data_IF_801740055279
#
_entry.id   IF_801740055279
#
_cell.length_a   1.000
_cell.length_b   1.000
_cell.length_c   1.000
_cell.angle_alpha   90.00
_cell.angle_beta   90.00
_cell.angle_gamma   90.00
#
_symmetry.space_group_name_H-M   'P 1'
#
loop_
_entity.id
_entity.type
_entity.pdbx_description
1 polymer ?
#
# COMPACT_ATOMS: atom_id res chain seq x y z
N UNK A 1 -55.16 13.47 48.53
CA UNK A 1 -54.33 14.87 48.00
C UNK A 1 -53.76 15.17 46.39
N UNK A 2 -54.82 15.25 46.13
CA UNK A 2 -55.41 16.83 45.42
C UNK A 2 -54.12 17.59 44.27
N UNK A 3 -53.88 17.39 43.34
CA UNK A 3 -54.11 18.46 42.32
C UNK A 3 -52.82 19.03 42.25
N UNK A 4 -52.45 19.56 41.00
CA UNK A 4 -53.18 20.23 40.01
C UNK A 4 -53.15 20.03 38.46
N UNK A 5 -54.11 20.32 37.61
CA UNK A 5 -54.15 20.14 36.21
C UNK A 5 -54.20 21.97 35.88
N UNK A 6 -53.62 22.35 34.80
CA UNK A 6 -54.46 23.33 33.85
C UNK A 6 -54.05 23.23 32.13
N UNK A 7 -54.75 23.47 31.83
CA UNK A 7 -55.28 23.54 29.84
C UNK A 7 -55.59 24.99 29.20
N UNK A 8 -55.79 25.03 28.00
CA UNK A 8 -56.31 25.82 27.05
C UNK A 8 -55.20 27.30 27.14
N UNK A 9 -54.86 27.87 25.66
CA UNK A 9 -55.89 28.28 24.70
C UNK A 9 -55.28 28.48 23.48
N UNK A 10 -55.38 28.34 21.95
CA UNK A 10 -54.95 28.48 20.90
C UNK A 10 -56.34 29.64 20.48
N UNK A 11 -55.71 30.47 19.87
CA UNK A 11 -56.23 31.36 19.04
C UNK A 11 -55.47 31.90 18.06
N UNK A 12 -56.31 31.53 16.28
CA UNK A 12 -55.40 31.94 15.37
C UNK A 12 -56.24 32.95 14.75
N UNK A 13 -55.09 34.01 13.89
CA UNK A 13 -55.90 35.01 12.82
C UNK A 13 -54.95 34.75 11.98
N UNK A 14 -55.88 34.36 10.70
CA UNK A 14 -55.71 34.97 9.69
C UNK A 14 -56.05 35.76 8.46
N UNK A 15 -54.90 36.43 8.01
CA UNK A 15 -55.26 37.28 6.54
C UNK A 15 -54.15 38.26 6.33
N UNK A 16 -52.93 38.09 5.45
CA UNK A 16 -53.45 37.88 4.21
C UNK A 16 -52.50 38.74 2.50
N UNK A 17 -52.32 38.24 1.66
CA UNK A 17 -52.30 38.75 0.22
C UNK A 17 -50.64 38.59 -0.16
N UNK A 18 -49.87 38.02 -1.22
CA UNK A 18 -49.39 38.25 -2.02
C UNK A 18 -48.49 39.85 -2.29
N UNK A 19 -47.32 39.16 -2.55
CA UNK A 19 -46.57 39.99 -3.41
C UNK A 19 -45.47 39.55 -3.47
N UNK A 20 -44.24 39.11 -4.13
CA UNK A 20 -43.01 38.68 -5.23
C UNK A 20 -42.05 39.95 -4.86
N UNK A 21 -40.95 39.98 -3.79
CA UNK A 21 -39.96 40.81 -4.75
C UNK A 21 -38.45 39.93 -3.73
N UNK A 22 -37.35 39.96 -4.72
CA UNK A 22 -36.33 38.79 -4.49
C UNK A 22 -35.62 39.77 -4.03
N UNK A 23 -34.86 39.01 -3.24
CA UNK A 23 -33.55 39.25 -2.61
C UNK A 23 -33.09 38.33 -1.79
N UNK A 24 -31.78 37.32 -2.65
CA UNK A 24 -30.45 36.62 -2.22
C UNK A 24 -30.50 36.34 -0.81
N UNK A 25 -30.30 34.85 -0.94
CA UNK A 25 -28.45 34.17 -0.22
C UNK A 25 -28.68 32.89 -1.12
N UNK A 26 -28.31 32.65 -1.68
CA UNK A 26 -27.90 31.63 -2.50
C UNK A 26 -27.02 30.69 -1.73
N UNK A 27 -26.98 29.56 -1.79
CA UNK A 27 -25.90 28.41 -1.17
C UNK A 27 -24.27 28.58 -2.40
N UNK A 28 -23.20 28.90 -1.79
CA UNK A 28 -22.62 28.83 -2.80
C UNK A 28 -22.75 27.11 -2.61
N UNK A 29 -22.88 26.43 -4.09
CA UNK A 29 -22.51 25.17 -5.01
C UNK A 29 -21.72 24.63 -6.09
N UNK A 30 -20.59 24.82 -5.61
CA UNK A 30 -19.38 25.03 -7.13
C UNK A 30 -19.99 24.23 -7.68
N UNK A 31 -20.85 24.18 -8.75
CA UNK A 31 -20.98 23.39 -10.13
C UNK A 31 -19.80 23.71 -11.10
N UNK A 32 -18.76 22.83 -11.73
CA UNK A 32 -18.13 22.90 -12.36
C UNK A 32 -18.46 23.38 -13.81
N UNK A 33 -18.39 24.47 -14.78
CA UNK A 33 -18.80 24.38 -16.49
C UNK A 33 -18.06 23.80 -17.05
N UNK A 34 -18.39 23.16 -17.83
CA UNK A 34 -17.30 22.57 -19.00
C UNK A 34 -16.94 23.36 -20.57
N UNK A 35 -15.38 23.83 -20.07
CA UNK A 35 -14.65 24.47 -20.81
C UNK A 35 -14.81 23.64 -21.89
N UNK A 36 -14.54 24.39 -23.63
CA UNK A 36 -14.50 23.62 -24.75
C UNK A 36 -13.10 23.50 -24.90
N UNK A 37 -12.65 22.31 -25.34
CA UNK A 37 -11.51 21.61 -25.80
C UNK A 37 -10.62 22.59 -26.90
N UNK A 38 -8.85 23.12 -27.07
CA UNK A 38 -8.51 23.89 -28.12
C UNK A 38 -8.25 22.18 -28.82
N UNK A 39 -8.66 22.84 -30.19
CA UNK A 39 -8.15 21.69 -31.76
C UNK A 39 -6.64 21.64 -31.92
N UNK A 40 -6.17 20.12 -31.90
CA UNK A 40 -4.82 19.99 -32.33
C UNK A 40 -4.74 20.32 -34.13
N UNK A 41 -3.70 21.05 -34.51
CA UNK A 41 -3.19 21.04 -35.82
C UNK A 41 -2.50 19.78 -35.92
N UNK A 42 -2.18 19.21 -36.46
CA UNK A 42 -1.42 18.13 -37.40
C UNK A 42 -0.18 18.89 -37.74
N UNK A 43 0.83 18.16 -37.19
CA UNK A 43 2.26 18.35 -37.50
C UNK A 43 2.11 17.27 -38.79
N UNK A 44 3.58 17.89 -39.73
CA UNK A 44 3.78 17.42 -40.97
C UNK A 44 4.65 16.17 -41.07
N UNK A 45 4.68 15.34 -41.88
CA UNK A 45 5.23 13.76 -41.54
C UNK A 45 6.54 13.87 -42.09
N UNK A 46 7.52 13.10 -40.81
CA UNK A 46 8.78 12.96 -41.40
C UNK A 46 9.15 11.84 -42.19
N UNK A 47 9.76 11.71 -43.13
CA UNK A 47 10.19 10.59 -43.89
C UNK A 47 11.09 9.58 -43.47
N UNK A 48 10.84 8.04 -43.39
CA UNK A 48 11.24 6.71 -43.39
C UNK A 48 12.74 6.58 -44.07
N UNK A 49 14.15 6.49 -43.90
CA UNK A 49 14.74 5.68 -44.46
C UNK A 49 14.76 4.63 -44.55
N UNK A 50 14.59 3.89 -45.65
CA UNK A 50 15.15 2.36 -46.09
C UNK A 50 16.25 1.87 -46.65
N UNK A 51 16.59 0.66 -47.18
CA UNK A 51 17.78 -0.02 -46.22
C UNK A 51 18.91 0.11 -47.55
N UNK A 52 20.01 -0.27 -46.98
CA UNK A 52 21.27 -0.30 -48.06
C UNK A 52 22.09 -1.97 -47.32
N UNK A 53 21.43 -2.79 -48.19
CA UNK A 53 22.24 -3.94 -48.38
C UNK A 53 23.79 -3.52 -48.44
N UNK A 54 25.04 -4.61 -47.71
CA UNK A 54 26.23 -4.95 -48.37
C UNK A 54 26.51 -6.18 -47.78
N UNK A 55 27.06 -7.25 -48.60
CA UNK A 55 27.06 -8.52 -48.23
C UNK A 55 28.91 -8.09 -48.92
N UNK A 56 29.53 -8.92 -47.82
CA UNK A 56 31.32 -9.48 -48.17
C UNK A 56 31.22 -11.03 -47.26
N UNK A 57 31.33 -11.48 -47.78
CA UNK A 57 31.75 -13.04 -47.97
C UNK A 57 33.22 -13.41 -47.23
N UNK A 58 33.60 -13.66 -46.54
CA UNK A 58 35.02 -14.43 -46.40
C UNK A 58 35.16 -15.64 -45.85
N UNK A 59 35.64 -16.79 -46.30
CA UNK A 59 35.41 -18.11 -46.38
C UNK A 59 36.69 -18.31 -45.33
N UNK A 60 37.19 -19.39 -44.67
CA UNK A 60 38.28 -20.12 -43.37
C UNK A 60 39.34 -19.80 -43.98
N UNK A 61 40.40 -20.23 -42.91
CA UNK A 61 41.87 -20.32 -43.06
C UNK A 61 42.23 -20.81 -41.78
N UNK A 62 43.33 -22.35 -41.44
CA UNK A 62 43.30 -22.98 -40.69
C UNK A 62 44.86 -22.77 -39.60
N UNK A 63 44.60 -22.87 -38.39
CA UNK A 63 45.16 -23.64 -36.99
C UNK A 63 46.58 -23.40 -37.26
N UNK A 64 47.04 -22.91 -36.55
CA UNK A 64 48.30 -23.99 -35.84
C UNK A 64 48.35 -24.06 -34.40
N UNK A 65 48.79 -25.36 -34.21
CA UNK A 65 48.72 -26.13 -32.59
C UNK A 65 49.30 -25.30 -31.64
N UNK A 66 49.22 -25.31 -30.43
CA UNK A 66 50.20 -24.48 -29.65
C UNK A 66 49.67 -25.59 -28.26
N UNK A 67 50.41 -26.30 -27.63
CA UNK A 67 50.66 -26.97 -26.16
C UNK A 67 49.73 -26.54 -25.06
N UNK A 68 49.20 -27.52 -24.28
CA UNK A 68 48.29 -27.72 -23.21
C UNK A 68 49.19 -27.13 -22.33
N UNK A 69 49.18 -26.67 -21.06
CA UNK A 69 49.57 -26.26 -19.78
C UNK A 69 48.69 -27.41 -18.85
N UNK A 70 49.69 -28.08 -17.92
CA UNK A 70 49.01 -28.74 -16.86
C UNK A 70 48.66 -28.57 -15.89
N UNK A 71 47.94 -28.42 -15.23
CA UNK A 71 46.51 -28.09 -14.19
C UNK A 71 47.31 -27.92 -12.80
N UNK A 72 46.93 -26.95 -12.31
CA UNK A 72 47.24 -26.20 -11.02
C UNK A 72 46.37 -25.98 -10.30
N UNK A 73 45.85 -26.28 -8.93
CA UNK A 73 44.88 -26.59 -8.37
C UNK A 73 43.92 -25.54 -7.80
N UNK A 74 42.46 -25.42 -8.54
CA UNK A 74 41.81 -24.20 -8.11
C UNK A 74 41.62 -23.38 -7.24
N UNK A 75 42.33 -22.10 -7.10
CA UNK A 75 42.04 -21.67 -5.34
C UNK A 75 40.18 -21.58 -6.14
N UNK A 76 39.62 -21.79 -4.86
CA UNK A 76 38.01 -21.75 -4.81
C UNK A 76 37.51 -20.12 -4.88
N UNK A 77 37.87 -19.51 -5.98
CA UNK A 77 36.68 -18.13 -6.05
C UNK A 77 35.66 -17.89 -5.10
N UNK A 78 35.97 -17.99 -3.76
CA UNK A 78 34.47 -17.01 -2.96
C UNK A 78 33.76 -16.29 -3.63
N UNK A 79 32.94 -16.29 -4.19
CA UNK A 79 31.88 -15.38 -4.78
C UNK A 79 31.81 -14.69 -3.34
N UNK A 80 31.85 -13.51 -3.68
CA UNK A 80 31.88 -12.09 -2.95
C UNK A 80 30.73 -11.80 -2.95
N UNK A 81 30.26 -12.48 -1.65
CA UNK A 81 29.19 -12.48 -0.93
C UNK A 81 28.80 -10.42 -0.85
N UNK A 82 28.19 -9.79 -1.99
CA UNK A 82 27.66 -8.55 -1.80
C UNK A 82 27.43 -8.46 -0.27
N UNK A 83 27.88 -7.95 0.14
CA UNK A 83 27.20 -7.18 1.88
C UNK A 83 26.08 -6.42 1.74
N UNK A 84 24.90 -6.96 2.01
CA UNK A 84 23.62 -6.05 2.50
C UNK A 84 24.27 -4.90 2.76
N UNK A 85 24.26 -3.39 1.90
CA UNK A 85 24.29 -2.35 2.60
C UNK A 85 22.66 -2.40 3.26
N UNK A 86 22.80 -2.34 4.32
CA UNK A 86 21.36 -2.20 4.67
C UNK A 86 21.30 -0.90 4.94
N UNK A 87 19.94 -0.76 3.65
CA UNK A 87 19.26 0.22 3.13
C UNK A 87 18.47 0.09 4.57
N UNK A 88 18.30 1.84 4.81
CA UNK A 88 17.59 2.48 5.93
C UNK A 88 16.18 2.40 5.20
N UNK A 89 15.09 2.20 6.20
CA UNK A 89 13.61 2.61 5.23
C UNK A 89 13.62 3.87 4.91
N UNK A 90 12.41 4.29 3.88
CA UNK A 90 12.38 5.64 3.92
C UNK A 90 11.75 6.39 4.37
N UNK A 91 11.87 7.49 5.16
CA UNK A 91 10.78 8.60 6.16
C UNK A 91 10.22 9.19 4.54
N UNK A 92 9.03 9.42 4.71
CA UNK A 92 8.16 10.50 3.77
C UNK A 92 7.79 11.79 4.08
N UNK A 93 8.19 12.59 3.90
CA UNK A 93 8.34 14.26 4.56
C UNK A 93 7.06 14.75 4.40
N UNK A 94 5.78 13.75 4.09
CA UNK A 94 4.44 14.71 3.59
C UNK A 94 3.84 13.54 4.68
N UNK A 95 2.76 13.41 5.64
CA UNK A 95 1.65 12.37 5.78
C UNK A 95 1.18 13.45 7.51
N UNK A 96 -0.32 13.30 7.28
CA UNK A 96 -1.18 13.92 8.05
C UNK A 96 -0.37 14.06 9.58
N UNK A 97 0.29 13.37 10.43
CA UNK A 97 0.84 13.33 11.25
C UNK A 97 1.89 14.52 11.16
N UNK A 98 2.45 14.65 10.16
CA UNK A 98 3.28 15.44 10.00
C UNK A 98 3.17 17.20 10.36
N UNK A 99 1.95 16.74 9.37
CA UNK A 99 1.36 18.20 9.39
C UNK A 99 0.62 18.49 10.63
N UNK A 100 0.30 17.91 11.58
CA UNK A 100 -0.36 18.01 12.92
C UNK A 100 0.67 18.29 13.94
N UNK A 101 2.15 17.58 13.72
CA UNK A 101 2.98 18.40 14.43
C UNK A 101 3.46 20.01 14.07
N UNK A 102 3.75 19.89 12.77
CA UNK A 102 4.16 21.31 12.72
C UNK A 102 2.87 21.94 13.03
N UNK A 103 1.66 21.56 12.53
CA UNK A 103 0.73 22.80 13.01
C UNK A 103 0.99 22.92 14.97
N UNK A 104 1.13 22.26 15.36
CA UNK A 104 0.48 22.24 16.70
C UNK A 104 1.73 22.05 17.79
N UNK A 105 2.63 22.90 18.02
CA UNK A 105 4.24 23.07 18.23
C UNK A 105 4.17 23.14 19.81
N UNK A 106 3.19 24.13 20.71
CA UNK A 106 2.21 23.92 21.73
C UNK A 106 1.75 22.99 22.59
N UNK A 107 1.15 22.13 21.66
CA UNK A 107 0.28 20.88 22.36
C UNK A 107 1.14 19.97 22.98
N UNK A 108 0.54 19.69 24.31
CA UNK A 108 1.36 18.60 25.26
C UNK A 108 1.78 17.60 24.98
N UNK A 109 1.15 16.73 23.63
CA UNK A 109 1.10 15.35 22.98
C UNK A 109 2.09 15.66 22.04
N UNK A 110 2.62 16.80 21.77
CA UNK A 110 3.46 16.94 20.30
C UNK A 110 4.64 16.39 20.36
N UNK A 111 5.55 16.46 21.53
CA UNK A 111 6.50 15.99 21.60
C UNK A 111 6.76 14.40 21.52
N UNK A 112 6.08 13.93 22.04
CA UNK A 112 5.91 12.05 22.27
C UNK A 112 5.27 11.95 21.10
N UNK A 113 4.29 11.85 20.38
CA UNK A 113 4.13 12.02 18.55
C UNK A 113 5.07 12.12 17.83
N UNK A 114 5.69 13.17 17.78
CA UNK A 114 6.64 13.55 17.07
C UNK A 114 8.26 12.30 17.10
N UNK A 115 8.50 12.31 18.73
CA UNK A 115 9.49 11.41 18.92
C UNK A 115 9.72 9.81 18.80
N UNK A 116 8.06 9.49 18.82
CA UNK A 116 7.33 8.63 18.68
C UNK A 116 6.62 7.86 17.24
N UNK A 117 6.19 8.95 16.68
CA UNK A 117 5.87 8.20 15.51
C UNK A 117 6.07 9.00 14.39
N UNK A 118 6.22 10.61 14.25
CA UNK A 118 6.66 11.25 13.17
C UNK A 118 7.93 11.00 12.88
N UNK A 119 8.73 10.44 13.83
CA UNK A 119 9.69 10.51 13.19
C UNK A 119 10.45 8.81 13.08
N UNK A 120 9.36 7.92 12.63
CA UNK A 120 9.43 6.60 12.47
C UNK A 120 9.02 6.90 11.25
N UNK A 121 10.02 5.74 10.08
CA UNK A 121 9.46 5.62 8.80
C UNK A 121 8.52 4.86 8.62
N UNK A 122 7.29 5.09 7.28
CA UNK A 122 6.06 4.27 7.11
C UNK A 122 5.84 4.26 5.80
N UNK A 123 4.71 3.62 5.48
CA UNK A 123 4.29 2.89 3.86
C UNK A 123 3.56 4.42 3.57
N UNK A 124 3.72 4.62 2.64
CA UNK A 124 2.61 5.93 1.65
C UNK A 124 1.80 5.15 0.90
N UNK A 125 0.52 5.46 1.30
CA UNK A 125 -0.81 4.63 0.54
C UNK A 125 -1.37 5.50 -0.78
N UNK A 126 -1.27 4.71 -2.12
CA UNK A 126 -2.36 4.84 -2.78
C UNK A 126 -3.76 4.50 -2.86
N UNK A 127 -4.23 5.24 -1.92
CA UNK A 127 -5.67 4.54 -1.72
C UNK A 127 -6.90 5.32 -2.53
N UNK A 128 -6.50 6.27 -3.70
CA UNK A 128 -7.82 6.92 -4.54
C UNK A 128 -7.37 6.17 -5.77
N UNK A 129 -8.26 6.22 -6.21
CA UNK A 129 -8.26 6.04 -7.56
C UNK A 129 -7.83 7.57 -8.64
N UNK A 130 -6.69 7.37 -9.14
CA UNK A 130 -6.00 8.29 -9.70
C UNK A 130 -5.40 8.42 -10.87
N UNK A 131 -6.18 7.75 -11.46
CA UNK A 131 -5.43 6.91 -13.24
C UNK A 131 -4.10 8.40 -13.88
N UNK A 132 -4.43 9.17 -13.67
CA UNK A 132 -3.72 9.97 -14.59
C UNK A 132 -2.99 10.44 -13.89
N UNK A 133 -2.55 10.84 -12.75
CA UNK A 133 -1.28 11.09 -11.60
C UNK A 133 -0.70 9.98 -11.04
N UNK A 134 -1.37 8.90 -10.90
CA UNK A 134 -0.34 7.77 -10.36
C UNK A 134 1.02 7.86 -10.51
N UNK A 135 1.24 7.35 -11.60
CA UNK A 135 2.75 7.48 -12.02
C UNK A 135 3.76 8.78 -11.52
N UNK A 136 3.56 10.01 -11.66
CA UNK A 136 3.58 11.06 -10.78
C UNK A 136 4.23 11.32 -9.47
N UNK A 137 3.34 10.61 -8.83
CA UNK A 137 2.95 10.65 -7.04
C UNK A 137 4.00 9.21 -6.69
N UNK A 138 3.61 7.91 -7.55
CA UNK A 138 4.56 7.06 -7.27
C UNK A 138 6.49 7.31 -7.41
N UNK A 139 6.55 8.01 -8.40
CA UNK A 139 7.56 8.64 -8.79
C UNK A 139 8.47 9.81 -7.61
N UNK A 140 7.36 10.70 -7.56
CA UNK A 140 7.64 11.53 -6.16
C UNK A 140 8.94 10.91 -5.09
N UNK A 141 7.59 9.79 -5.25
CA UNK A 141 8.06 9.32 -3.48
C UNK A 141 9.41 8.16 -3.78
N UNK A 142 9.80 7.73 -4.81
CA UNK A 142 11.05 6.64 -5.00
C UNK A 142 11.86 7.44 -5.34
N UNK A 143 11.72 8.75 -5.96
CA UNK A 143 12.98 9.37 -5.91
C UNK A 143 13.35 10.19 -5.15
N UNK A 144 12.22 10.99 -4.23
CA UNK A 144 12.88 10.96 -2.88
C UNK A 144 13.90 10.11 -2.24
N UNK A 145 12.94 8.77 -1.51
CA UNK A 145 13.53 7.60 -1.06
C UNK A 145 15.19 7.54 -1.73
N UNK A 146 15.62 7.54 -3.28
CA UNK A 146 16.52 7.34 -3.79
C UNK A 146 17.70 8.42 -3.32
N UNK A 147 17.09 9.67 -3.59
CA UNK A 147 18.04 10.52 -3.12
C UNK A 147 18.64 10.59 -1.73
N UNK A 148 18.28 9.67 -0.51
CA UNK A 148 18.56 9.67 0.85
C UNK A 148 19.10 8.42 0.71
N UNK A 149 19.54 7.56 -0.21
CA UNK A 149 19.39 6.09 -0.12
C UNK A 149 18.30 5.01 0.97
N UNK A 150 17.53 5.27 0.58
CA UNK A 150 16.35 4.69 1.23
C UNK A 150 15.64 3.75 0.38
N UNK A 151 14.73 2.63 1.46
CA UNK A 151 13.73 2.19 0.73
C UNK A 151 12.41 2.59 0.93
N UNK A 152 11.77 3.26 -0.13
CA UNK A 152 10.19 3.00 0.32
C UNK A 152 9.63 2.27 0.70
N UNK A 153 8.86 2.47 1.24
CA UNK A 153 7.30 0.93 1.44
C UNK A 153 5.88 1.90 0.68
N UNK A 154 5.43 1.29 -0.43
CA UNK A 154 4.13 1.75 -1.01
C UNK A 154 3.20 0.77 -0.87
N UNK A 155 1.76 1.45 -0.71
CA UNK A 155 0.61 0.59 -0.49
C UNK A 155 -0.11 1.02 -1.79
N UNK A 156 -0.35 0.11 -2.58
CA UNK A 156 -1.70 0.17 -3.60
C UNK A 156 -2.80 -0.19 -2.79
N UNK A 157 -3.54 0.64 -3.13
CA UNK A 157 -4.74 0.15 -2.60
C UNK A 157 -5.98 0.30 -3.23
N UNK A 158 -6.02 0.35 -4.15
CA UNK A 158 -7.81 0.72 -5.58
C UNK A 158 -7.78 -0.91 -5.93
N UNK A 159 -7.82 -1.99 -5.59
CA UNK A 159 -8.89 -3.06 -6.01
C UNK A 159 -10.46 -2.89 -6.36
N UNK A 160 -11.32 -3.00 -6.90
CA UNK A 160 -12.79 -2.76 -7.29
C UNK A 160 -13.08 -3.68 -6.26
N UNK A 161 -14.06 -3.35 -5.29
CA UNK A 161 -14.89 -4.06 -4.12
C UNK A 161 -14.25 -3.41 -2.98
N UNK A 162 -12.83 -2.81 -2.69
CA UNK A 162 -12.52 -3.16 -1.44
C UNK A 162 -13.28 -3.06 -0.36
N UNK A 163 -12.77 -3.49 0.71
CA UNK A 163 -13.36 -3.75 2.30
C UNK A 163 -14.68 -4.53 1.77
N UNK A 164 -15.05 -4.88 0.59
CA UNK A 164 -16.50 -5.72 0.59
C UNK A 164 -17.83 -4.76 1.02
N UNK A 165 -17.25 -3.28 0.56
CA UNK A 165 -18.22 -2.41 0.94
C UNK A 165 -18.34 -1.66 2.25
N UNK A 166 -17.37 -2.37 3.38
CA UNK A 166 -16.80 -1.84 4.58
C UNK A 166 -16.50 -0.20 4.85
N UNK A 167 -16.15 0.20 5.81
CA UNK A 167 -15.43 1.40 6.27
C UNK A 167 -14.63 1.88 5.04
N UNK A 168 -13.64 1.32 4.25
CA UNK A 168 -12.64 1.25 3.79
C UNK A 168 -13.13 1.39 2.33
N UNK A 169 -14.04 1.41 1.86
CA UNK A 169 -14.72 0.74 0.86
C UNK A 169 -14.62 2.05 -0.16
N UNK A 170 -14.04 1.34 -1.94
CA UNK A 170 -13.87 1.96 -2.70
C UNK A 170 -13.24 1.10 -3.74
N UNK A 171 -12.15 1.61 -4.15
CA UNK A 171 -11.18 1.64 -5.41
C UNK A 171 -11.45 1.93 -7.14
N UNK A 172 -10.42 1.28 -7.53
CA UNK A 172 -10.93 1.14 -9.19
C UNK A 172 -12.35 0.55 -9.90
N UNK A 173 -12.64 1.12 -10.51
CA UNK A 173 -14.65 1.14 -11.13
C UNK A 173 -14.85 -0.18 -11.55
N UNK A 174 -13.90 -0.57 -11.92
CA UNK A 174 -14.06 -2.36 -12.26
C UNK A 174 -12.40 -2.47 -12.80
N UNK A 175 -11.71 -4.40 -12.69
CA UNK A 175 -10.75 -4.93 -12.88
C UNK A 175 -9.51 -4.09 -13.78
N UNK A 176 -10.29 -3.82 -14.98
CA UNK A 176 -9.92 -3.71 -16.70
C UNK A 176 -9.17 -1.83 -15.90
N UNK A 177 -9.77 -1.13 -15.38
CA UNK A 177 -9.72 -0.21 -14.51
C UNK A 177 -8.01 -0.07 -13.66
N UNK A 178 -8.87 -0.92 -12.47
CA UNK A 178 -7.22 -1.18 -12.03
C UNK A 178 -6.38 -1.94 -12.62
N UNK A 179 -6.18 -2.73 -13.11
CA UNK A 179 -4.95 -3.42 -14.12
C UNK A 179 -4.24 -2.14 -15.00
N UNK A 180 -5.13 -1.23 -15.98
CA UNK A 180 -4.08 -0.45 -15.93
C UNK A 180 -3.91 0.76 -15.35
N UNK A 181 -4.56 1.22 -14.14
CA UNK A 181 -3.90 1.82 -12.97
C UNK A 181 -2.59 1.61 -12.59
N UNK A 182 -2.64 -0.20 -12.19
CA UNK A 182 -1.57 -0.86 -11.84
C UNK A 182 -0.26 -0.62 -13.09
N UNK A 183 -0.82 -0.55 -14.02
CA UNK A 183 0.57 -0.61 -15.16
C UNK A 183 1.15 0.57 -14.74
N UNK A 184 0.24 2.02 -14.47
CA UNK A 184 0.74 3.48 -14.24
C UNK A 184 1.68 4.22 -12.75
N UNK A 185 1.11 2.86 -11.98
CA UNK A 185 1.64 2.67 -10.81
C UNK A 185 3.29 2.41 -10.87
N UNK A 186 2.81 1.16 -11.83
CA UNK A 186 4.33 0.43 -11.85
C UNK A 186 5.29 0.90 -12.60
N UNK A 187 5.29 2.17 -13.81
CA UNK A 187 5.99 3.10 -14.37
C UNK A 187 6.40 4.22 -13.34
N UNK A 188 5.93 4.35 -12.51
CA UNK A 188 6.36 4.87 -11.19
C UNK A 188 7.95 4.84 -10.35
N UNK A 189 7.81 3.50 -10.60
CA UNK A 189 8.64 2.85 -9.76
C UNK A 189 10.00 2.92 -9.51
N UNK A 190 10.56 3.81 -10.64
CA UNK A 190 11.79 3.64 -11.25
C UNK A 190 12.74 2.21 -11.15
N UNK A 191 13.75 2.49 -10.72
CA UNK A 191 15.16 0.93 -10.88
C UNK A 191 15.56 1.09 -9.24
N UNK A 192 15.43 1.72 -8.31
CA UNK A 192 15.50 1.83 -6.84
C UNK A 192 14.85 0.28 -6.38
N UNK A 193 15.46 0.24 -5.12
CA UNK A 193 14.85 -1.02 -4.27
C UNK A 193 13.65 -0.33 -3.91
N UNK A 194 12.10 -0.97 -3.90
CA UNK A 194 11.13 -0.30 -2.95
C UNK A 194 10.52 -1.85 -2.72
N UNK A 195 9.99 -1.77 -1.29
CA UNK A 195 9.06 -2.85 -0.91
C UNK A 195 7.15 -2.21 -1.64
N UNK A 196 6.48 -3.29 -2.29
CA UNK A 196 5.39 -2.99 -2.22
C UNK A 196 4.34 -4.29 -1.74
N UNK A 197 3.29 -3.15 -0.79
CA UNK A 197 2.44 -3.87 0.22
C UNK A 197 1.17 -4.02 -0.81
N UNK A 198 0.93 -5.05 -1.82
CA UNK A 198 0.33 -5.19 -2.83
C UNK A 198 -0.97 -5.23 -2.28
N UNK A 199 -1.98 -4.32 -2.43
CA UNK A 199 -4.06 -4.83 -1.76
C UNK A 199 -4.07 -4.86 -0.43
N UNK A 200 -3.91 -4.52 0.72
CA UNK A 200 -4.61 -5.32 2.42
C UNK A 200 -5.97 -5.75 2.04
N UNK A 201 -5.66 -7.12 2.57
CA UNK A 201 -7.25 -7.33 2.70
C UNK A 201 -7.64 -8.09 1.56
N UNK A 202 -7.24 -7.59 0.79
CA UNK A 202 -7.68 -8.08 -0.75
C UNK A 202 -8.17 -9.30 -1.68
N UNK A 203 -7.01 -10.63 -0.56
CA UNK A 203 -7.22 -11.85 -0.36
C UNK A 203 -7.96 -12.75 1.07
N UNK A 204 -7.28 -12.10 1.81
CA UNK A 204 -8.19 -12.39 3.05
C UNK A 204 -9.52 -12.37 3.63
N UNK A 205 -9.68 -11.58 2.73
CA UNK A 205 -10.99 -11.08 3.18
C UNK A 205 -11.85 -11.41 1.97
N UNK A 206 -11.34 -12.50 0.72
CA UNK A 206 -12.15 -12.89 -0.60
C UNK A 206 -13.56 -13.44 -0.50
N UNK A 207 -13.87 -13.58 0.62
CA UNK A 207 -15.00 -14.82 1.07
C UNK A 207 -16.63 -13.99 0.49
N UNK A 208 -16.36 -13.26 0.29
CA UNK A 208 -17.01 -12.02 0.58
C UNK A 208 -17.63 -12.14 -1.29
N UNK A 209 -16.92 -12.39 -1.77
CA UNK A 209 -17.32 -12.24 -3.33
C UNK A 209 -17.71 -13.34 -3.95
N UNK A 210 -17.98 -13.46 -5.11
CA UNK A 210 -18.59 -15.02 -5.72
C UNK A 210 -17.15 -15.57 -6.29
N UNK A 211 -17.65 -16.62 -6.56
CA UNK A 211 -16.35 -17.57 -6.95
C UNK A 211 -15.57 -17.07 -8.25
N UNK A 212 -16.45 -16.45 -9.27
CA UNK A 212 -16.29 -16.06 -10.32
C UNK A 212 -15.79 -14.39 -10.17
N UNK A 213 -16.07 -13.75 -9.01
CA UNK A 213 -15.20 -12.18 -8.99
C UNK A 213 -13.97 -12.24 -8.58
N UNK A 214 -14.18 -13.14 -7.33
CA UNK A 214 -12.53 -14.18 -6.50
C UNK A 214 -11.88 -14.20 -7.26
N UNK A 215 -12.21 -14.99 -8.32
CA UNK A 215 -11.13 -15.57 -9.28
C UNK A 215 -10.75 -14.71 -10.40
N UNK A 216 -11.71 -13.88 -11.00
CA UNK A 216 -11.32 -12.14 -11.64
C UNK A 216 -10.49 -11.42 -10.76
N UNK A 217 -10.40 -11.01 -9.16
CA UNK A 217 -9.90 -10.46 -8.69
C UNK A 217 -8.37 -10.68 -8.72
N UNK A 218 -8.15 -12.70 -8.26
CA UNK A 218 -7.14 -12.93 -8.43
C UNK A 218 -6.17 -13.09 -9.74
N UNK A 219 -6.57 -12.91 -10.70
CA UNK A 219 -6.28 -12.65 -11.75
C UNK A 219 -5.47 -11.51 -12.56
N UNK A 220 -6.37 -10.62 -11.62
CA UNK A 220 -5.52 -9.13 -11.30
C UNK A 220 -4.34 -8.99 -11.13
N UNK A 221 -4.64 -9.60 -9.57
CA UNK A 221 -3.63 -9.39 -8.46
C UNK A 221 -2.65 -10.53 -9.18
N UNK A 222 -2.50 -11.36 -9.71
CA UNK A 222 -1.52 -12.06 -10.11
C UNK A 222 -0.81 -10.94 -11.29
N UNK A 223 -1.85 -10.57 -12.32
CA UNK A 223 -1.40 -9.56 -13.13
C UNK A 223 -0.30 -8.26 -12.54
N UNK A 224 -0.79 -7.92 -11.28
CA UNK A 224 -0.53 -7.22 -10.48
C UNK A 224 1.34 -7.11 -10.51
N UNK A 225 1.11 -7.92 -9.48
CA UNK A 225 2.70 -8.55 -9.31
C UNK A 225 3.56 -8.66 -10.51
N UNK A 226 3.45 -9.55 -11.43
CA UNK A 226 4.04 -9.46 -12.59
C UNK A 226 4.32 -8.16 -13.25
N UNK A 227 3.65 -7.59 -13.63
CA UNK A 227 3.60 -5.98 -13.53
C UNK A 227 4.92 -4.72 -13.16
N UNK A 228 4.62 -5.19 -11.42
CA UNK A 228 5.72 -4.03 -10.45
C UNK A 228 6.91 -5.10 -11.02
N UNK A 229 7.27 -6.40 -10.65
CA UNK A 229 8.43 -7.10 -11.01
C UNK A 229 9.07 -6.46 -12.76
N UNK A 230 8.46 -6.74 -13.35
CA UNK A 230 8.64 -6.16 -14.92
C UNK A 230 8.96 -4.99 -14.73
N UNK A 231 8.40 -4.03 -13.97
CA UNK A 231 8.94 -2.66 -14.13
C UNK A 231 10.51 -2.11 -13.45
N UNK A 232 9.93 -2.93 -12.28
CA UNK A 232 11.57 -2.85 -11.78
C UNK A 232 11.39 -4.36 -11.15
N UNK A 233 13.05 -5.10 -11.46
CA UNK A 233 13.27 -6.15 -10.58
C UNK A 233 13.77 -5.81 -9.91
N UNK A 234 14.08 -5.10 -8.96
CA UNK A 234 14.44 -4.88 -7.59
C UNK A 234 13.74 -4.55 -6.46
N UNK A 235 11.88 -3.75 -6.90
CA UNK A 235 11.07 -4.48 -6.48
C UNK A 235 11.00 -5.34 -5.43
N UNK A 236 10.04 -5.59 -4.38
CA UNK A 236 10.02 -6.53 -3.94
C UNK A 236 8.18 -6.30 -3.35
N UNK A 237 7.73 -7.72 -3.89
CA UNK A 237 6.28 -7.35 -3.59
C UNK A 237 6.42 -8.41 -2.63
N UNK A 238 5.01 -7.79 -1.47
CA UNK A 238 3.83 -8.49 -0.85
C UNK A 238 2.84 -8.63 -0.81
N UNK A 239 2.45 -10.26 -0.74
CA UNK A 239 0.73 -10.35 -0.88
C UNK A 239 0.00 -10.55 0.10
N UNK A 240 -1.01 -10.01 0.13
CA UNK A 240 -1.84 -10.32 1.41
C UNK A 240 -2.73 -11.64 1.97
N UNK A 241 -1.25 -12.08 3.12
CA UNK A 241 -1.71 -13.13 4.35
C UNK A 241 -3.21 -12.70 5.22
N UNK A 242 -3.64 -11.65 5.73
CA UNK A 242 -4.59 -11.20 6.62
C UNK A 242 -3.75 -11.27 7.62
N UNK A 243 -4.20 -11.96 8.89
CA UNK A 243 -3.51 -12.26 9.84
C UNK A 243 -3.68 -13.70 10.74
N UNK A 244 -2.69 -13.59 11.99
CA UNK A 244 -3.00 -15.20 12.90
C UNK A 244 -4.65 -15.21 13.04
N UNK A 245 -5.07 -14.51 13.55
CA UNK A 245 -6.66 -13.96 13.78
C UNK A 245 -7.72 -14.41 13.10
N UNK A 246 -7.39 -14.51 11.57
CA UNK A 246 -8.32 -14.82 10.42
C UNK A 246 -8.83 -15.72 9.81
N UNK A 247 -7.96 -16.37 9.11
CA UNK A 247 -8.04 -17.72 8.02
C UNK A 247 -7.36 -18.53 8.38
N UNK A 248 -7.55 -19.64 8.47
CA UNK A 248 -6.19 -21.11 9.16
C UNK A 248 -4.96 -20.63 7.64
N UNK A 249 -3.76 -21.27 8.16
CA UNK A 249 -2.63 -20.96 7.44
C UNK A 249 -2.86 -21.35 5.93
N UNK A 250 -3.66 -22.92 6.08
CA UNK A 250 -3.60 -24.02 4.93
C UNK A 250 -4.19 -23.34 3.86
N UNK A 251 -5.61 -22.66 4.43
CA UNK A 251 -6.67 -22.28 3.54
C UNK A 251 -6.21 -20.83 3.39
N UNK A 252 -5.37 -19.96 3.53
CA UNK A 252 -4.58 -18.71 3.08
C UNK A 252 -3.41 -18.59 2.31
N UNK A 253 -2.80 -20.10 2.23
CA UNK A 253 -1.52 -20.46 1.52
C UNK A 253 -2.56 -20.98 -0.18
N UNK A 254 -3.68 -21.24 0.33
CA UNK A 254 -4.55 -21.65 -1.47
C UNK A 254 -5.13 -20.68 -2.10
N UNK A 255 -5.77 -19.31 -1.08
CA UNK A 255 -5.75 -18.22 -1.81
C UNK A 255 -4.62 -17.19 -2.46
N UNK A 256 -3.42 -17.64 -2.04
CA UNK A 256 -2.19 -17.13 -2.33
C UNK A 256 -1.50 -17.43 -3.45
N UNK A 257 -1.76 -18.94 -3.39
CA UNK A 257 -1.48 -19.67 -4.76
C UNK A 257 -2.14 -18.90 -6.01
N UNK A 258 -3.54 -19.17 -5.83
CA UNK A 258 -4.59 -18.71 -6.99
C UNK A 258 -4.28 -17.33 -6.97
N UNK A 259 -3.68 -16.17 -6.22
CA UNK A 259 -3.50 -15.34 -6.41
C UNK A 259 -2.06 -14.74 -6.94
N UNK A 260 -1.55 -15.87 -7.35
CA UNK A 260 -0.10 -15.63 -8.11
C UNK A 260 1.09 -14.98 -7.33
N UNK A 261 0.60 -15.26 -5.92
CA UNK A 261 2.19 -15.15 -5.02
C UNK A 261 3.20 -15.89 -5.15
N UNK A 262 3.23 -16.75 -5.58
CA UNK A 262 4.56 -17.83 -5.75
C UNK A 262 5.54 -17.10 -7.01
N UNK A 263 5.00 -16.15 -7.85
CA UNK A 263 5.74 -15.18 -8.22
C UNK A 263 6.23 -13.49 -8.06
N UNK A 264 6.24 -13.71 -6.52
CA UNK A 264 6.82 -11.99 -5.76
C UNK A 264 7.74 -12.27 -5.00
N UNK A 265 8.14 -11.65 -3.58
CA UNK A 265 9.36 -11.93 -2.89
C UNK A 265 8.48 -12.28 -1.50
N UNK A 266 7.10 -12.44 -1.45
CA UNK A 266 6.30 -13.12 -0.19
C UNK A 266 5.20 -12.80 0.08
N UNK A 267 4.92 -12.50 1.17
CA UNK A 267 3.50 -12.63 2.25
C UNK A 267 3.98 -11.58 2.72
N UNK A 268 2.67 -10.31 3.41
CA UNK A 268 2.78 -9.92 4.54
C UNK A 268 1.35 -10.10 5.27
N UNK A 269 1.69 -9.81 6.55
CA UNK A 269 0.26 -10.29 7.43
C UNK A 269 0.55 -8.50 8.59
N UNK A 270 -0.73 -8.79 9.67
CA UNK A 270 -1.35 -8.05 10.21
C UNK A 270 -1.55 -6.48 9.88
N UNK A 271 -1.43 -5.62 9.02
CA UNK A 271 -1.59 -4.38 8.26
C UNK A 271 -2.77 -4.41 8.72
N UNK A 272 -2.90 -2.94 9.08
CA UNK A 272 -3.57 -1.96 10.13
C UNK A 272 -4.18 -3.07 11.29
N UNK A 273 -4.01 -4.22 11.69
CA UNK A 273 -3.95 -5.15 12.42
C UNK A 273 -3.47 -4.20 14.15
N UNK A 274 -3.62 -5.93 15.02
CA UNK A 274 -2.85 -5.67 16.39
C UNK A 274 -2.62 -6.72 16.68
N UNK A 275 -2.77 -7.98 16.04
CA UNK A 275 -1.93 -9.21 16.95
C UNK A 275 -0.50 -9.29 16.78
N UNK A 276 -0.12 -10.01 18.17
CA UNK A 276 1.42 -9.56 18.53
C UNK A 276 2.28 -10.25 17.70
N UNK A 277 3.62 -9.65 17.54
CA UNK A 277 4.56 -10.08 16.51
C UNK A 277 4.86 -11.52 16.04
N UNK A 278 5.00 -12.16 17.75
CA UNK A 278 5.34 -13.44 17.82
C UNK A 278 3.90 -14.39 17.00
N UNK A 279 2.59 -14.31 17.28
CA UNK A 279 1.63 -14.82 16.53
C UNK A 279 1.87 -14.64 15.12
N UNK A 280 2.01 -13.33 14.77
CA UNK A 280 2.00 -13.37 13.17
C UNK A 280 3.78 -14.17 12.44
N UNK A 281 4.61 -13.72 13.26
CA UNK A 281 6.05 -14.86 13.54
C UNK A 281 5.48 -16.15 12.80
N UNK A 282 4.75 -16.24 14.00
CA UNK A 282 3.91 -18.34 13.60
C UNK A 282 3.24 -18.41 12.97
N UNK A 283 2.17 -17.46 12.39
CA UNK A 283 1.31 -17.70 11.57
C UNK A 283 2.09 -17.48 9.64
N UNK A 284 2.86 -16.44 9.51
CA UNK A 284 3.46 -16.31 8.57
C UNK A 284 4.36 -17.74 7.80
N UNK A 285 5.27 -17.99 8.92
CA UNK A 285 6.15 -19.34 8.34
C UNK A 285 5.05 -20.50 8.39
N UNK A 286 3.95 -20.97 8.83
CA UNK A 286 2.72 -22.01 8.79
C UNK A 286 2.07 -21.68 7.39
N UNK A 287 1.80 -20.35 6.75
CA UNK A 287 1.35 -19.96 5.75
C UNK A 287 2.44 -19.68 4.34
N UNK A 288 3.63 -19.88 4.74
CA UNK A 288 4.69 -20.17 3.61
C UNK A 288 4.96 -21.43 3.12
N UNK A 289 5.15 -22.33 4.85
CA UNK A 289 5.37 -23.72 4.48
C UNK A 289 4.44 -24.44 3.47
N UNK A 290 2.64 -23.73 3.97
CA UNK A 290 1.66 -24.70 3.04
C UNK A 290 1.46 -24.03 1.90
N UNK A 291 2.11 -23.22 1.33
CA UNK A 291 2.35 -22.36 0.10
C UNK A 291 3.32 -22.67 -0.77
N UNK A 292 4.41 -23.95 -0.30
CA UNK A 292 5.14 -24.86 -0.72
C UNK A 292 5.79 -24.20 -2.47
N UNK A 293 6.17 -22.55 -1.60
CA UNK A 293 6.65 -22.12 -2.72
C UNK A 293 8.55 -22.03 -2.40
N UNK A 294 9.58 -21.48 -3.33
CA UNK A 294 10.77 -21.15 -3.15
C UNK A 294 11.03 -20.39 -1.80
N UNK A 295 12.53 -21.38 -1.68
CA UNK A 295 12.97 -20.51 0.39
C UNK A 295 12.98 -18.91 0.18
N UNK A 296 13.41 -18.56 -0.99
CA UNK A 296 13.47 -16.72 -1.01
C UNK A 296 11.85 -15.91 -0.78
N UNK A 297 10.74 -16.71 -0.83
CA UNK A 297 9.37 -16.49 -0.02
C UNK A 297 9.83 -15.60 1.56
N UNK A 298 9.87 -14.88 1.40
CA UNK A 298 9.55 -13.93 2.92
C UNK A 298 8.44 -13.56 3.68
N UNK A 299 8.30 -12.89 4.72
CA UNK A 299 7.41 -12.05 5.52
C UNK A 299 7.58 -10.60 5.93
N UNK A 300 6.32 -10.00 5.30
CA UNK A 300 6.45 -8.65 5.95
C UNK A 300 5.22 -8.59 7.09
N UNK A 301 5.90 -7.89 8.32
CA UNK A 301 4.90 -7.54 9.36
C UNK A 301 4.16 -6.78 9.72
N UNK A 302 2.84 -5.42 9.27
CA UNK A 302 3.07 -4.54 10.04
C UNK A 302 2.64 -4.52 12.30
N UNK A 303 3.95 -3.87 12.29
CA UNK A 303 3.91 -3.69 13.89
C UNK A 303 3.36 -2.20 14.12
N UNK A 304 2.75 -1.47 13.50
CA UNK A 304 2.20 0.00 13.42
C UNK A 304 1.75 -0.25 15.19
N UNK A 305 0.74 -0.78 15.71
CA UNK A 305 -0.34 -1.02 16.44
C UNK A 305 -0.32 -2.01 17.78
N UNK A 306 0.29 -2.99 17.63
CA UNK A 306 0.31 -4.22 18.00
C UNK A 306 1.47 -4.62 19.66
N UNK A 307 1.88 -3.13 19.94
CA UNK A 307 2.39 -3.16 21.17
C UNK A 307 2.08 -3.91 22.90
N UNK A 308 0.56 -4.23 22.62
CA UNK A 308 -0.05 -4.36 23.25
C UNK A 308 -0.96 -5.61 22.70
N UNK A 309 -0.51 -6.23 21.56
CA UNK A 309 -1.93 -7.08 20.76
C UNK A 309 -3.14 -6.57 20.83
N UNK A 310 -3.98 -8.35 20.18
CA UNK A 310 -5.09 -8.10 19.61
C UNK A 310 -6.11 -7.50 21.22
N UNK A 311 -7.34 -6.62 21.18
CA UNK A 311 -7.86 -6.70 22.28
C UNK A 311 -8.70 -8.25 22.40
N UNK A 312 -9.13 -8.66 23.45
CA UNK A 312 -9.52 -10.57 23.61
C UNK A 312 -10.94 -10.53 22.97
N UNK A 313 -11.57 -9.18 22.50
CA UNK A 313 -13.07 -9.27 22.25
C UNK A 313 -12.97 -9.14 20.55
N UNK A 314 -11.66 -9.31 20.21
CA UNK A 314 -11.47 -9.02 18.69
C UNK A 314 -11.71 -7.92 18.03
N UNK A 315 -12.08 -6.75 18.50
CA UNK A 315 -12.17 -4.74 18.32
C UNK A 315 -11.35 -4.84 17.31
N UNK A 316 -11.16 -4.71 16.05
CA UNK A 316 -10.42 -3.93 15.15
C UNK A 316 -10.78 -2.63 14.79
N UNK A 317 -11.60 -2.18 14.93
CA UNK A 317 -11.55 -0.67 14.52
C UNK A 317 -11.60 0.43 15.90
N UNK A 318 -10.59 1.09 15.76
CA UNK A 318 -9.67 1.53 16.61
C UNK A 318 -9.61 1.58 18.19
N UNK A 319 -9.33 0.29 18.56
CA UNK A 319 -9.70 -0.12 19.74
C UNK A 319 -8.46 0.32 21.18
N UNK A 320 -9.26 0.75 22.08
CA UNK A 320 -8.54 1.11 23.07
C UNK A 320 -7.48 -0.18 23.88
N UNK A 321 -6.33 1.03 24.51
CA UNK A 321 -5.60 0.30 25.49
C UNK A 321 -4.24 -0.43 23.99
N UNK A 322 -4.30 -0.18 22.79
CA UNK A 322 -3.30 -0.59 21.78
C UNK A 322 -2.03 0.25 22.84
N UNK A 323 -0.71 -0.09 21.92
CA UNK A 323 0.46 0.30 21.70
C UNK A 323 1.13 0.47 20.00
N UNK A 324 1.63 1.51 20.02
CA UNK A 324 2.86 1.30 19.52
C UNK A 324 3.84 0.14 19.33
N UNK A 325 3.52 -0.97 18.10
CA UNK A 325 4.70 -2.12 18.40
C UNK A 325 6.29 -1.96 18.08
N UNK A 326 7.30 -2.55 17.57
CA UNK A 326 8.61 -2.55 17.08
C UNK A 326 8.63 -1.29 15.88
N UNK A 327 9.50 -0.95 16.14
CA UNK A 327 9.78 0.14 15.12
C UNK A 327 9.81 -0.43 13.60
N UNK A 328 10.30 0.10 12.69
CA UNK A 328 10.21 -0.47 11.07
C UNK A 328 11.80 -0.71 11.03
N UNK A 329 11.94 -2.01 10.79
CA UNK A 329 13.48 -2.22 10.47
C UNK A 329 13.20 -4.02 9.62
N UNK A 330 14.27 -3.60 8.35
CA UNK A 330 14.71 -4.66 7.84
C UNK A 330 15.91 -5.91 8.11
N UNK A 331 16.00 -5.33 9.77
CA UNK A 331 16.88 -6.20 10.66
C UNK A 331 15.86 -7.17 11.54
N UNK A 332 15.28 -7.87 11.11
CA UNK A 332 13.90 -8.50 12.23
C UNK A 332 15.12 -9.32 13.19
N UNK A 333 15.95 -10.51 12.57
CA UNK A 333 16.68 -11.31 13.23
C UNK A 333 16.20 -12.77 13.33
N UNK A 334 14.80 -12.58 12.38
CA UNK A 334 14.16 -13.82 12.42
C UNK A 334 14.64 -14.71 11.20
N UNK A 335 14.78 -15.49 11.19
CA UNK A 335 14.98 -16.31 9.48
C UNK A 335 13.18 -16.31 9.16
N UNK A 336 13.04 -16.33 7.75
CA UNK A 336 11.90 -15.69 6.72
C UNK A 336 11.08 -14.29 7.26
N UNK A 337 11.70 -13.65 8.24
CA UNK A 337 10.83 -12.43 7.91
C UNK A 337 11.61 -11.45 8.18
N UNK A 338 11.08 -10.77 6.90
CA UNK A 338 12.04 -9.31 5.75
C UNK A 338 11.79 -7.91 6.42
N UNK A 339 10.90 -8.18 7.05
CA UNK A 339 10.95 -6.47 7.64
C UNK A 339 9.80 -6.37 9.25
N UNK A 340 9.92 -5.78 9.82
CA UNK A 340 8.51 -5.28 10.55
C UNK A 340 8.90 -3.93 10.13
N UNK A 341 7.22 -3.49 9.32
CA UNK A 341 7.02 -2.43 8.82
C UNK A 341 5.74 -1.97 9.34
N UNK A 342 5.80 -0.35 9.53
CA UNK A 342 4.54 0.75 9.82
C UNK A 342 3.83 0.65 8.22
N UNK A 343 3.20 -0.40 8.62
CA UNK A 343 2.14 -0.26 7.30
C UNK A 343 0.68 0.88 7.45
N UNK A 344 0.13 0.63 8.34
CA UNK A 344 -0.76 1.30 9.13
C UNK A 344 -0.14 2.65 9.77
N UNK A 345 -0.50 3.97 9.39
CA UNK A 345 0.32 4.72 10.34
C UNK A 345 -0.48 4.93 11.80
N UNK A 346 0.34 5.24 12.64
CA UNK A 346 0.04 5.07 14.23
C UNK A 346 -0.93 6.95 14.07
N UNK A 347 -1.81 6.20 14.53
CA UNK A 347 -2.75 8.05 14.78
C UNK A 347 -3.76 8.22 13.77
N UNK A 348 -3.75 7.56 12.72
CA UNK A 348 -4.95 7.50 11.41
C UNK A 348 -6.01 6.91 11.93
N UNK A 349 -7.67 6.66 12.13
CA UNK A 349 -8.29 5.91 12.69
C UNK A 349 -9.02 5.25 11.40
N UNK A 350 -9.48 3.99 11.89
CA UNK A 350 -9.89 2.97 11.11
C UNK A 350 -11.45 2.96 11.01
N UNK A 351 -12.40 3.73 11.01
CA UNK A 351 -13.26 4.71 10.82
C UNK A 351 -14.26 4.74 12.41
N UNK A 352 -13.64 4.82 13.52
CA UNK A 352 -14.68 4.56 14.64
C UNK A 352 -14.23 5.86 15.64
N UNK A 353 -13.07 6.44 15.21
CA UNK A 353 -12.42 7.59 16.25
C UNK A 353 -12.63 8.89 15.02
N UNK A 354 -13.13 8.57 13.77
CA UNK A 354 -12.79 9.59 12.62
C UNK A 354 -13.40 8.86 11.36
N UNK A 355 -13.08 9.29 10.51
CA UNK A 355 -13.58 8.88 8.93
C UNK A 355 -11.59 8.46 9.03
N UNK A 356 -12.52 7.09 7.89
CA UNK A 356 -11.10 5.83 7.97
C UNK A 356 -9.99 6.74 7.83
N UNK A 357 -8.58 6.89 7.60
CA UNK A 357 -7.88 7.01 7.25
C UNK A 357 -7.46 8.91 7.93
N UNK A 358 -8.19 9.53 8.58
CA UNK A 358 -8.01 10.65 9.06
C UNK A 358 -7.02 10.38 10.22
N UNK A 359 -6.56 11.52 10.31
CA UNK A 359 -4.86 11.91 11.63
C UNK A 359 -6.01 11.86 12.97
N UNK A 360 -5.89 11.36 14.01
CA UNK A 360 -6.36 11.63 15.13
C UNK A 360 -5.68 11.71 16.21
N UNK A 361 -5.00 13.06 16.95
CA UNK A 361 -3.93 12.85 17.83
C UNK A 361 -3.85 12.58 19.34
N UNK A 362 -5.46 12.48 19.70
CA UNK A 362 -5.66 11.39 20.66
C UNK A 362 -5.36 9.92 20.62
N UNK A 363 -5.71 9.68 19.16
CA UNK A 363 -5.47 7.88 18.85
C UNK A 363 -3.62 7.69 19.28
N UNK A 364 -3.38 8.61 18.26
CA UNK A 364 -1.65 8.62 18.25
C UNK A 364 -1.09 8.89 19.66
N UNK A 365 -1.59 9.69 20.50
CA UNK A 365 -1.19 10.16 22.00
C UNK A 365 -1.41 8.93 22.63
N UNK A 366 -2.39 7.98 22.79
CA UNK A 366 -2.95 6.84 22.97
C UNK A 366 -2.17 5.88 22.56
N UNK A 367 -1.72 5.36 21.61
CA UNK A 367 -0.82 4.46 20.91
C UNK A 367 0.96 4.56 21.65
N UNK A 368 1.32 6.15 21.88
CA UNK A 368 2.51 6.44 22.24
C UNK A 368 3.01 6.45 23.28
N UNK A 369 2.12 5.89 24.30
CA UNK A 369 2.10 6.42 25.79
C UNK A 369 2.96 4.96 26.32
#
# INVERSE_FOLDING_TARGET
MVAAASVVTVVGTVTGMISALENGRGFDQARPAATRTPSLAPLPAIPSPSPSLSRATRTPTATPKHRLPTPTPARTERKQRTTPVTSLLYRHPDSEVLDWVRAHPADPRTALIESRIADQPAAVWFADYSPDTIAARVRAVTAGAAAEDRVPVLVPYAIPDRDCGGASRGGAPDLAAYDAWIDAFARGLGSGEVIVILEPDSIAQSDCLSDADRAARFASLARAGRTLKAANPRARVYYDAGHSGWNPPAKQAALLEQAGALASDGIFSNVSNFRTTADEIAYDRQVLDALGGPESLGAVIDTSRNGNGAPPDGQWCDPAGRRIGRAPTMTTGEAGVDAYLWVKLPGESDGCKGAAGTFTPSYAYDLAR
#
